data_IF_961564545110
#
_entry.id   IF_961564545110
#
_cell.length_a   1.000
_cell.length_b   1.000
_cell.length_c   1.000
_cell.angle_alpha   90.00
_cell.angle_beta   90.00
_cell.angle_gamma   90.00
#
_symmetry.space_group_name_H-M   'P 1'
#
loop_
_entity.id
_entity.type
_entity.pdbx_description
1 polymer ?
#
# COMPACT_ATOMS: atom_id res chain seq x y z
N UNK A 1 4.30 -7.75 22.13
CA UNK A 1 4.84 -6.41 21.60
C UNK A 1 3.68 -6.01 20.53
N UNK A 2 3.49 -5.11 20.27
CA UNK A 2 2.22 -4.36 19.19
C UNK A 2 3.45 -4.00 17.66
N UNK A 3 3.29 -4.39 17.18
CA UNK A 3 3.75 -3.50 15.29
C UNK A 3 2.69 -3.04 14.52
N UNK A 4 2.91 -2.12 13.84
CA UNK A 4 2.16 -1.68 12.51
C UNK A 4 2.28 -2.07 11.60
N UNK A 5 1.58 -3.06 10.75
CA UNK A 5 1.97 -3.04 9.29
C UNK A 5 1.40 -2.36 8.35
N UNK A 6 2.06 -1.32 7.75
CA UNK A 6 1.70 -0.49 6.75
C UNK A 6 1.69 -1.33 5.33
N UNK A 7 0.67 -1.03 4.23
CA UNK A 7 0.84 -0.72 2.86
C UNK A 7 0.89 0.32 1.92
N UNK A 8 1.89 0.34 1.21
CA UNK A 8 2.18 1.87 0.65
C UNK A 8 2.08 1.30 -0.65
N UNK A 9 1.60 1.75 -1.67
CA UNK A 9 0.91 1.93 -3.73
C UNK A 9 1.85 3.42 -4.02
N UNK A 10 2.45 2.91 -5.31
CA UNK A 10 2.62 4.09 -6.15
C UNK A 10 2.63 3.24 -7.25
N UNK A 11 2.03 4.49 -7.96
CA UNK A 11 1.82 3.75 -9.55
C UNK A 11 3.08 4.58 -10.33
N UNK A 12 3.50 3.52 -11.57
CA UNK A 12 4.53 3.84 -12.03
C UNK A 12 4.08 4.96 -13.35
N UNK A 13 2.73 4.41 -13.89
CA UNK A 13 2.34 5.43 -14.62
C UNK A 13 1.38 6.84 -13.89
N UNK A 14 1.80 7.75 -14.10
CA UNK A 14 0.44 8.84 -13.43
C UNK A 14 0.03 10.04 -14.37
N UNK A 15 -0.72 9.79 -15.07
CA UNK A 15 -1.41 10.27 -16.05
C UNK A 15 -1.77 11.39 -15.58
N UNK A 16 -2.02 11.41 -14.41
CA UNK A 16 -3.05 12.53 -13.50
C UNK A 16 -1.88 12.60 -12.29
N UNK A 17 -2.05 14.20 -11.77
CA UNK A 17 -1.42 14.01 -10.23
C UNK A 17 -2.09 12.95 -9.42
N UNK A 18 -0.79 12.27 -8.96
CA UNK A 18 -0.90 11.10 -8.08
C UNK A 18 0.35 11.48 -7.04
N UNK A 19 -0.17 11.09 -5.42
CA UNK A 19 0.65 10.86 -4.30
C UNK A 19 2.31 10.24 -5.01
N UNK A 20 3.31 10.46 -4.74
CA UNK A 20 4.37 9.97 -4.83
C UNK A 20 4.45 8.59 -4.01
N UNK A 21 3.82 8.03 -2.66
CA UNK A 21 3.08 6.84 -1.98
C UNK A 21 1.59 7.23 -1.64
N UNK A 22 1.24 6.39 -1.71
CA UNK A 22 -0.50 6.49 -0.70
C UNK A 22 -0.35 5.14 0.07
N UNK A 23 -0.80 5.46 1.47
CA UNK A 23 -1.05 4.52 2.07
C UNK A 23 -2.71 3.67 1.68
N UNK A 24 -2.21 2.65 1.76
CA UNK A 24 -3.48 1.65 1.07
C UNK A 24 -3.74 0.75 2.22
N UNK A 25 -3.19 0.35 3.20
CA UNK A 25 -3.91 -0.64 3.90
C UNK A 25 -3.17 -0.37 5.63
N UNK A 26 -3.50 -0.71 6.85
CA UNK A 26 -2.82 -0.66 8.08
C UNK A 26 -3.32 -1.61 8.96
N UNK A 27 -2.82 -2.53 9.76
CA UNK A 27 -3.45 -3.22 10.97
C UNK A 27 -2.12 -3.02 12.02
N UNK A 28 -2.66 -2.80 13.39
CA UNK A 28 -1.84 -3.35 14.65
C UNK A 28 -2.06 -4.27 14.93
N UNK A 29 -1.21 -5.10 14.70
CA UNK A 29 -1.02 -6.76 15.11
C UNK A 29 0.04 -6.89 16.59
N UNK A 30 -0.26 -8.01 17.26
CA UNK A 30 0.28 -8.47 18.11
C UNK A 30 0.93 -9.76 18.31
N UNK A 31 2.40 -9.67 18.75
CA UNK A 31 3.67 -10.18 18.21
C UNK A 31 3.42 -10.96 19.70
N UNK A 32 3.47 -12.00 20.23
CA UNK A 32 3.77 -13.26 21.12
C UNK A 32 5.21 -12.86 21.67
N UNK A 33 5.58 -12.00 22.77
CA UNK A 33 6.86 -12.09 23.05
C UNK A 33 8.00 -13.18 23.93
N UNK A 34 7.02 -14.56 24.19
CA UNK A 34 6.69 -15.69 24.68
C UNK A 34 8.05 -16.05 23.58
N UNK A 35 7.60 -16.39 22.66
CA UNK A 35 9.07 -17.01 21.77
C UNK A 35 9.76 -16.08 20.77
N UNK A 36 11.08 -15.67 20.90
CA UNK A 36 11.80 -15.14 19.65
C UNK A 36 11.53 -15.12 18.22
N UNK A 37 11.36 -16.22 18.03
CA UNK A 37 11.09 -17.21 16.67
C UNK A 37 9.57 -17.14 16.24
N UNK A 38 8.52 -16.25 16.75
CA UNK A 38 7.24 -16.47 16.81
C UNK A 38 6.82 -15.67 15.34
N UNK A 39 6.17 -16.07 14.59
CA UNK A 39 5.77 -15.31 13.18
C UNK A 39 4.15 -15.32 13.14
N UNK A 40 3.72 -13.75 12.86
CA UNK A 40 2.28 -13.61 13.00
C UNK A 40 2.33 -13.53 11.46
N UNK A 41 1.44 -14.01 10.78
CA UNK A 41 1.03 -13.83 9.15
C UNK A 41 -0.50 -12.38 9.30
N UNK A 42 -0.13 -11.89 8.36
CA UNK A 42 -0.79 -10.78 7.96
C UNK A 42 -1.55 -10.90 6.66
N UNK A 43 -2.91 -10.82 6.72
CA UNK A 43 -3.72 -11.06 5.35
C UNK A 43 -4.31 -9.78 5.20
N UNK A 44 -4.32 -9.60 4.09
CA UNK A 44 -5.08 -7.95 3.80
C UNK A 44 -5.27 -7.74 2.25
N UNK A 45 -6.61 -6.81 2.33
CA UNK A 45 -7.02 -6.21 0.72
C UNK A 45 -7.15 -5.24 0.84
N UNK A 46 -6.26 -4.94 -0.92
CA UNK A 46 -6.80 -2.88 -1.22
C UNK A 46 -7.64 -3.22 -1.97
N UNK A 47 -8.55 -2.06 -1.07
CA UNK A 47 -9.59 -2.02 -2.02
C UNK A 47 -9.69 -0.96 -3.39
N UNK A 48 -10.09 -1.08 -4.12
CA UNK A 48 -10.12 -0.34 -5.54
C UNK A 48 -10.23 1.28 -5.42
N UNK A 49 -10.67 1.51 -4.20
CA UNK A 49 -11.06 2.90 -3.98
C UNK A 49 -9.45 3.77 -3.30
N UNK A 50 -8.59 2.94 -3.18
CA UNK A 50 -7.49 2.97 -2.74
C UNK A 50 -6.41 2.83 -3.56
N UNK A 51 -6.74 2.74 -4.62
CA UNK A 51 -5.98 2.60 -6.25
C UNK A 51 -6.17 3.45 -7.00
N UNK A 52 -7.67 4.32 -6.87
CA UNK A 52 -8.20 4.92 -7.55
C UNK A 52 -7.27 6.49 -7.79
N UNK A 53 -7.75 6.97 -8.93
CA UNK A 53 -6.96 8.37 -9.08
C UNK A 53 -8.20 9.24 -9.73
N UNK A 54 -7.91 10.73 -9.05
CA UNK A 54 -8.78 11.48 -10.07
C UNK A 54 -8.77 12.17 -11.32
N UNK A 55 -9.83 11.72 -11.68
CA UNK A 55 -10.04 12.79 -13.47
C UNK A 55 -10.91 13.56 -13.25
N UNK A 56 -10.93 14.27 -14.33
CA UNK A 56 -12.25 15.43 -14.45
C UNK A 56 -13.32 14.81 -14.25
N UNK A 57 -13.94 13.80 -14.29
CA UNK A 57 -14.89 13.00 -14.94
C UNK A 57 -15.33 12.25 -13.86
N UNK A 58 -14.29 12.13 -13.08
CA UNK A 58 -14.36 11.36 -11.33
C UNK A 58 -13.13 10.48 -11.29
N UNK A 59 -13.38 9.24 -10.04
CA UNK A 59 -11.99 8.28 -9.65
C UNK A 59 -12.32 7.28 -10.78
N UNK A 60 -10.92 6.72 -10.97
CA UNK A 60 -10.95 5.96 -11.98
C UNK A 60 -9.39 4.98 -11.22
N UNK A 61 -9.45 3.66 -11.37
CA UNK A 61 -8.70 2.55 -11.41
C UNK A 61 -8.13 2.99 -13.00
N UNK A 62 -7.13 3.20 -13.68
CA UNK A 62 -6.20 2.58 -14.56
C UNK A 62 -5.29 1.55 -14.65
N UNK A 63 -5.37 1.09 -15.78
CA UNK A 63 -4.27 0.40 -16.26
C UNK A 63 -2.77 0.53 -16.31
N UNK A 64 -2.27 -0.40 -15.34
CA UNK A 64 -0.37 0.02 -15.61
C UNK A 64 -0.31 -0.66 -14.13
N UNK A 65 1.08 -0.72 -13.93
CA UNK A 65 2.05 -1.09 -13.04
C UNK A 65 2.05 -0.32 -11.46
N UNK A 66 1.65 -1.28 -10.56
CA UNK A 66 1.55 -0.45 -9.12
C UNK A 66 2.55 -1.27 -8.21
N UNK A 67 3.57 -0.61 -7.83
CA UNK A 67 4.63 -0.73 -6.90
C UNK A 67 4.10 -0.60 -5.56
N UNK A 68 4.23 -1.74 -4.90
CA UNK A 68 3.54 -2.13 -3.60
C UNK A 68 4.89 -2.31 -2.19
N UNK A 69 4.86 -1.62 -1.38
CA UNK A 69 5.44 -1.61 -0.13
C UNK A 69 5.20 -1.90 1.26
N UNK A 70 5.40 -3.56 1.40
CA UNK A 70 4.88 -3.74 3.34
C UNK A 70 6.27 -2.33 4.11
N UNK A 71 5.70 -2.44 5.32
CA UNK A 71 6.96 -1.82 6.28
C UNK A 71 6.01 -1.86 7.76
N UNK A 72 6.76 -1.52 8.28
CA UNK A 72 6.34 -0.88 10.01
C UNK A 72 6.46 0.68 9.80
N UNK A 73 6.99 1.21 8.86
CA UNK A 73 7.13 2.78 8.75
C UNK A 73 7.09 3.08 7.08
N UNK A 74 6.61 4.68 7.14
CA UNK A 74 6.28 4.71 5.66
C UNK A 74 7.43 4.62 4.82
N UNK A 75 7.54 4.24 3.90
CA UNK A 75 9.19 4.13 2.98
C UNK A 75 9.46 5.21 2.90
N UNK A 76 11.06 5.27 2.12
CA UNK A 76 11.52 6.62 1.70
C UNK A 76 12.46 7.40 3.22
N UNK A 77 11.49 7.71 4.40
CA UNK A 77 12.15 8.08 5.23
C UNK A 77 13.47 8.62 5.72
N UNK A 78 13.60 9.82 6.26
CA UNK A 78 14.70 10.11 5.71
C UNK A 78 15.09 9.37 7.64
N UNK A 79 14.79 9.39 8.63
CA UNK A 79 14.43 8.35 10.02
C UNK A 79 14.55 6.60 9.73
N UNK A 80 15.89 6.25 9.42
CA UNK A 80 15.84 4.91 9.74
C UNK A 80 15.53 4.15 10.53
N UNK A 81 14.78 3.12 10.73
CA UNK A 81 14.23 2.22 11.84
C UNK A 81 14.72 0.84 11.32
N UNK A 82 15.11 0.12 12.40
CA UNK A 82 15.68 -1.53 11.94
C UNK A 82 14.09 -2.12 12.12
N UNK A 83 14.17 -2.70 10.64
CA UNK A 83 13.23 -3.32 10.24
C UNK A 83 13.06 -3.29 8.52
N UNK A 84 12.43 -5.31 7.93
CA UNK A 84 12.76 -5.53 6.61
C UNK A 84 11.70 -5.11 6.34
N UNK A 85 11.34 -4.14 5.43
CA UNK A 85 10.77 -3.53 4.22
C UNK A 85 10.42 -4.62 2.98
N UNK A 86 9.65 -5.21 2.56
CA UNK A 86 8.98 -6.15 1.75
C UNK A 86 8.19 -4.71 0.39
N UNK A 87 9.10 -5.41 -0.96
CA UNK A 87 8.33 -4.83 -1.98
C UNK A 87 8.29 -5.50 -2.86
N UNK A 88 6.91 -5.25 -3.66
CA UNK A 88 6.40 -5.88 -4.73
C UNK A 88 5.97 -4.93 -6.12
N UNK A 89 5.12 -5.44 -7.18
CA UNK A 89 4.78 -5.00 -8.03
C UNK A 89 3.63 -6.04 -8.73
N UNK A 90 2.52 -5.56 -9.08
CA UNK A 90 1.48 -5.90 -9.69
C UNK A 90 0.61 -5.06 -10.85
N UNK A 91 0.11 -5.93 -11.66
CA UNK A 91 -0.43 -5.18 -13.22
C UNK A 91 -2.21 -5.24 -12.80
N UNK A 92 -2.35 -3.58 -12.80
CA UNK A 92 -4.11 -3.99 -13.56
C UNK A 92 -4.04 -3.72 -14.99
N UNK A 93 -4.89 -4.94 -15.51
CA UNK A 93 -5.09 -4.92 -16.85
C UNK A 93 -5.87 -4.17 -17.13
N UNK A 94 -7.15 -3.30 -16.79
CA UNK A 94 -7.79 -3.17 -16.97
C UNK A 94 -8.94 -1.18 -16.14
N UNK A 95 -8.96 -0.59 -17.34
CA UNK A 95 -9.80 0.32 -16.11
C UNK A 95 -11.24 0.35 -15.67
N UNK A 96 -11.26 0.67 -14.17
CA UNK A 96 -12.50 0.66 -13.52
C UNK A 96 -13.02 2.09 -13.42
N UNK A 97 -13.76 2.55 -13.96
CA UNK A 97 -14.83 3.82 -13.17
C UNK A 97 -15.66 3.79 -12.21
N UNK A 98 -15.21 4.57 -11.26
CA UNK A 98 -15.66 4.33 -9.44
C UNK A 98 -17.26 5.47 -9.77
N UNK A 99 -16.98 6.52 -10.36
CA UNK A 99 -18.33 7.70 -10.20
C UNK A 99 -17.36 9.09 -9.83
N UNK A 100 -18.30 10.28 -9.47
CA UNK A 100 -18.32 10.57 -8.58
C UNK A 100 -18.41 11.18 -7.25
N UNK A 101 -17.95 10.73 -6.27
CA UNK A 101 -18.37 11.23 -4.84
C UNK A 101 -19.18 12.37 -4.38
#
# INVERSE_FOLDING_TARGET
MFQVVQIYISWRERPVQAPKLQLAWFKRVTVPVTNPNTRVQVYFEIDAMSMALWFPDGWRVIPGVVDMFVSGQQPFQKRKVPGSSMYTSFEILGSHYIGKL
#
